data_IF_475360694293
#
_entry.id   IF_475360694293
#
_cell.length_a   1.000
_cell.length_b   1.000
_cell.length_c   1.000
_cell.angle_alpha   90.00
_cell.angle_beta   90.00
_cell.angle_gamma   90.00
#
_symmetry.space_group_name_H-M   'P 1'
#
loop_
_entity.id
_entity.type
_entity.pdbx_description
1 polymer ?
#
# COMPACT_ATOMS: atom_id res chain seq x y z
N UNK A 1 -3.54 24.94 4.18
CA UNK A 1 -4.33 25.81 4.87
C UNK A 1 -5.00 27.18 3.71
N UNK A 2 -5.88 27.58 3.14
CA UNK A 2 -6.11 28.25 2.29
C UNK A 2 -6.03 28.23 1.21
N UNK A 3 -5.76 26.92 0.64
CA UNK A 3 -5.35 26.52 -0.61
C UNK A 3 -6.10 25.50 -1.52
N UNK A 4 -7.02 25.89 -2.43
CA UNK A 4 -7.97 25.11 -3.42
C UNK A 4 -7.62 23.36 -3.70
N UNK A 5 -7.98 22.58 -2.96
CA UNK A 5 -8.14 20.86 -2.80
C UNK A 5 -7.66 20.73 -4.32
N UNK A 6 -6.51 19.54 -4.67
CA UNK A 6 -6.68 19.26 -5.93
C UNK A 6 -7.42 17.70 -5.87
N UNK A 7 -8.43 17.58 -6.56
CA UNK A 7 -8.83 15.96 -6.51
C UNK A 7 -8.26 14.61 -7.32
N UNK A 8 -7.22 14.27 -6.56
CA UNK A 8 -6.28 12.80 -7.57
C UNK A 8 -7.38 12.10 -7.73
N UNK A 9 -6.82 11.33 -9.52
CA UNK A 9 -8.04 10.68 -9.82
C UNK A 9 -6.75 9.28 -10.44
N UNK A 10 -6.18 8.96 -9.81
CA UNK A 10 -5.24 7.97 -10.24
C UNK A 10 -3.54 8.25 -9.70
N UNK A 11 -3.08 7.41 -9.82
CA UNK A 11 -1.22 7.10 -9.23
C UNK A 11 -0.74 5.87 -9.67
N UNK A 12 0.41 6.13 -10.54
CA UNK A 12 1.48 4.98 -10.83
C UNK A 12 2.95 5.42 -10.57
N UNK A 13 3.59 4.46 -10.37
CA UNK A 13 4.49 4.66 -9.98
C UNK A 13 5.42 5.87 -8.79
N UNK A 14 5.87 6.94 -9.13
CA UNK A 14 6.32 7.94 -8.86
C UNK A 14 5.51 9.04 -8.77
N UNK A 15 4.47 9.00 -9.67
CA UNK A 15 3.36 10.20 -10.44
C UNK A 15 2.11 9.86 -9.61
N UNK A 16 1.39 11.27 -9.57
CA UNK A 16 0.33 11.33 -9.39
C UNK A 16 -0.72 11.90 -10.84
N UNK A 17 -2.08 12.24 -10.36
CA UNK A 17 -2.59 12.49 -11.88
C UNK A 17 -3.86 13.23 -11.24
N UNK A 18 -3.86 14.56 -11.69
CA UNK A 18 -5.26 15.23 -10.62
C UNK A 18 -6.68 14.46 -12.02
N UNK A 19 -7.86 15.26 -11.31
CA UNK A 19 -8.92 14.92 -12.71
C UNK A 19 -9.08 15.96 -13.32
N UNK A 20 -7.94 16.72 -13.68
CA UNK A 20 -8.25 17.99 -14.43
C UNK A 20 -6.88 17.00 -16.01
N UNK A 21 -6.16 16.03 -15.43
CA UNK A 21 -4.61 15.48 -16.19
C UNK A 21 -3.96 15.35 -16.18
N UNK A 22 -3.62 16.93 -14.96
CA UNK A 22 -1.97 17.41 -14.86
C UNK A 22 -1.53 16.42 -14.03
N UNK A 23 -0.21 16.32 -14.03
CA UNK A 23 0.65 14.90 -13.90
C UNK A 23 2.18 15.98 -12.61
N UNK A 24 1.86 15.40 -11.22
CA UNK A 24 2.44 15.63 -10.37
C UNK A 24 3.60 14.55 -9.63
N UNK A 25 4.64 14.77 -9.59
CA UNK A 25 6.28 13.64 -8.81
C UNK A 25 5.44 13.32 -7.39
N UNK A 26 4.88 12.37 -6.93
CA UNK A 26 4.50 12.09 -5.64
C UNK A 26 5.73 12.24 -4.51
N UNK A 27 5.98 13.28 -3.86
CA UNK A 27 7.24 13.03 -2.65
C UNK A 27 6.64 13.13 -1.28
N UNK A 28 5.30 12.56 -1.41
CA UNK A 28 4.55 11.67 -0.22
C UNK A 28 4.46 10.27 0.44
N UNK A 29 4.74 10.09 -0.84
CA UNK A 29 4.08 8.42 -0.91
C UNK A 29 2.96 8.11 0.47
N UNK A 30 1.82 8.76 0.13
CA UNK A 30 0.47 8.62 1.27
C UNK A 30 0.86 8.36 2.95
N UNK A 31 2.30 9.52 2.73
CA UNK A 31 2.35 9.41 4.21
C UNK A 31 3.84 8.76 4.70
N UNK A 32 3.78 7.37 3.48
CA UNK A 32 4.71 6.74 4.14
C UNK A 32 5.19 5.05 3.46
N UNK A 33 3.47 4.70 3.25
CA UNK A 33 3.76 3.54 3.07
C UNK A 33 3.83 3.05 1.66
N UNK A 34 3.83 4.14 0.75
CA UNK A 34 3.91 3.86 -0.93
C UNK A 34 5.61 3.97 -1.38
N UNK A 35 6.78 2.99 -0.46
CA UNK A 35 7.84 2.96 -0.64
C UNK A 35 8.07 2.21 -1.96
N UNK A 36 7.01 1.38 -2.56
CA UNK A 36 7.46 0.85 -3.71
C UNK A 36 6.71 1.72 -5.12
N UNK A 37 6.16 2.53 -4.76
CA UNK A 37 5.57 3.53 -5.57
C UNK A 37 4.22 2.70 -5.86
N UNK A 38 3.29 4.13 -6.73
CA UNK A 38 1.77 3.30 -6.63
C UNK A 38 1.92 2.86 -8.00
N UNK A 39 1.00 1.42 -7.21
CA UNK A 39 0.63 0.14 -8.36
C UNK A 39 1.54 -0.58 -8.90
N UNK A 40 2.19 -1.11 -8.09
CA UNK A 40 3.47 -1.78 -8.24
C UNK A 40 2.99 -3.35 -8.65
N UNK A 41 3.09 -3.74 -9.75
CA UNK A 41 2.56 -5.03 -10.55
C UNK A 41 2.49 -5.97 -9.76
N UNK A 42 3.11 -6.84 -8.93
CA UNK A 42 3.31 -7.37 -7.47
C UNK A 42 2.54 -7.67 -6.49
N UNK A 43 2.91 -6.32 -6.11
CA UNK A 43 1.49 -5.82 -4.97
C UNK A 43 0.04 -5.97 -5.36
N UNK A 44 0.00 -5.50 -6.40
CA UNK A 44 -1.54 -4.93 -7.37
C UNK A 44 -2.04 -6.75 -7.43
N UNK A 45 -1.10 -7.46 -7.94
CA UNK A 45 -1.95 -8.99 -7.89
C UNK A 45 -2.17 -9.75 -7.05
N UNK A 46 -1.14 -9.62 -5.75
CA UNK A 46 -1.23 -10.44 -4.82
C UNK A 46 -2.71 -9.65 -4.12
N UNK A 47 -2.84 -8.40 -4.34
CA UNK A 47 -3.77 -8.04 -3.41
C UNK A 47 -5.22 -8.57 -3.99
N UNK A 48 -5.23 -8.29 -5.64
CA UNK A 48 -6.58 -8.71 -6.48
C UNK A 48 -6.53 -10.23 -6.00
N UNK A 49 -5.81 -11.30 -5.92
CA UNK A 49 -5.93 -12.62 -5.18
C UNK A 49 -6.06 -12.57 -4.02
N UNK A 50 -5.46 -12.40 -3.12
CA UNK A 50 -6.28 -11.80 -1.55
C UNK A 50 -7.94 -12.08 -1.79
N UNK A 51 -8.20 -10.86 -2.85
CA UNK A 51 -9.65 -10.44 -2.45
C UNK A 51 -10.53 -11.10 -3.25
N UNK A 52 -9.97 -12.10 -4.29
CA UNK A 52 -10.96 -13.02 -4.67
C UNK A 52 -10.72 -14.20 -3.25
N UNK A 53 -10.25 -14.39 -2.65
CA UNK A 53 -10.36 -15.41 -1.43
C UNK A 53 -11.01 -15.11 -0.61
N UNK A 54 -10.83 -13.84 0.03
CA UNK A 54 -11.52 -13.08 1.16
C UNK A 54 -10.83 -11.79 1.76
N UNK A 55 -12.03 -10.78 2.12
CA UNK A 55 -11.08 -9.61 2.94
C UNK A 55 -11.08 -9.66 4.06
N UNK A 56 -11.98 -10.52 4.83
CA UNK A 56 -11.71 -10.21 6.41
C UNK A 56 -12.83 -11.84 6.68
N UNK A 57 -12.23 -12.15 7.84
CA UNK A 57 -12.78 -14.18 8.17
C UNK A 57 -13.04 -13.68 9.63
N UNK A 58 -13.00 -12.73 10.63
CA UNK A 58 -13.30 -12.69 11.78
C UNK A 58 -12.70 -14.30 12.64
N UNK A 59 -11.79 -15.07 11.80
CA UNK A 59 -10.94 -15.67 12.35
C UNK A 59 -9.35 -15.77 11.94
N UNK A 60 -8.30 -16.43 12.66
CA UNK A 60 -7.21 -16.44 12.11
C UNK A 60 -6.84 -16.86 10.67
N UNK A 61 -5.49 -16.23 10.22
CA UNK A 61 -5.75 -16.91 8.67
C UNK A 61 -4.32 -16.83 8.78
N UNK A 62 -3.63 -17.60 7.38
CA UNK A 62 -2.38 -17.97 7.68
C UNK A 62 -1.60 -16.61 6.95
N UNK A 63 -2.12 -15.80 6.18
CA UNK A 63 -1.50 -14.56 5.81
C UNK A 63 -1.14 -13.84 6.80
N UNK A 64 -1.40 -13.71 7.92
CA UNK A 64 -1.32 -12.82 9.29
C UNK A 64 -0.02 -13.56 9.82
N UNK A 65 0.31 -14.98 9.36
CA UNK A 65 1.08 -15.32 10.38
C UNK A 65 2.26 -15.34 9.73
N UNK A 66 2.03 -15.45 8.34
CA UNK A 66 3.57 -15.05 7.27
C UNK A 66 3.99 -14.01 7.42
N UNK A 67 2.87 -12.83 7.24
CA UNK A 67 2.79 -11.56 7.29
C UNK A 67 3.97 -11.41 8.97
N UNK A 68 3.77 -11.74 9.89
CA UNK A 68 4.08 -11.86 11.42
C UNK A 68 6.03 -12.07 11.50
N UNK A 69 5.98 -13.37 11.15
CA UNK A 69 7.51 -14.13 10.59
C UNK A 69 7.81 -13.25 9.45
N UNK A 70 7.50 -13.29 8.63
CA UNK A 70 8.44 -11.80 7.54
C UNK A 70 9.17 -10.53 8.28
N UNK A 71 8.39 -10.02 9.09
CA UNK A 71 8.83 -9.15 10.08
C UNK A 71 9.58 -9.37 10.81
N UNK A 72 9.73 -10.34 11.52
CA UNK A 72 10.08 -10.98 12.90
C UNK A 72 11.88 -11.40 12.06
N UNK A 73 12.19 -11.81 11.37
CA UNK A 73 13.18 -12.16 10.25
C UNK A 73 13.88 -11.22 9.96
N UNK A 74 13.19 -10.30 9.40
CA UNK A 74 13.92 -9.14 8.79
C UNK A 74 14.71 -8.35 9.63
N UNK A 75 14.02 -7.89 11.02
CA UNK A 75 14.04 -6.86 12.41
C UNK A 75 14.51 -7.47 13.51
N UNK A 76 15.40 -7.90 13.80
CA UNK A 76 16.25 -8.50 14.92
C UNK A 76 16.08 -7.81 16.21
N UNK A 77 15.39 -6.41 16.67
CA UNK A 77 14.80 -6.42 17.35
C UNK A 77 13.39 -6.53 17.64
N UNK A 78 12.79 -7.23 16.80
CA UNK A 78 11.38 -7.64 17.19
C UNK A 78 10.99 -8.81 16.85
N UNK A 79 10.60 -8.91 18.29
CA UNK A 79 9.92 -10.48 19.06
C UNK A 79 8.82 -11.16 18.36
N UNK A 80 7.85 -9.89 18.37
CA UNK A 80 6.62 -10.40 18.69
C UNK A 80 5.55 -8.99 17.36
N UNK A 81 4.76 -9.93 16.43
CA UNK A 81 3.94 -8.61 15.95
C UNK A 81 2.13 -8.91 15.91
N UNK A 82 1.84 -8.33 16.06
CA UNK A 82 0.20 -8.61 15.66
C UNK A 82 -0.25 -7.07 15.11
#
# INVERSE_FOLDING_TARGET
VGGTPRFIARAEGAYLHDAEGRRYIDYIGSWGPMILGHGHPAVLEAVKKAADEGLSFGAPTEREVELAEAIVALVRSIEQVR
#
